data_IF_148928595173
#
_entry.id   IF_148928595173
#
_cell.length_a   1.000
_cell.length_b   1.000
_cell.length_c   1.000
_cell.angle_alpha   90.00
_cell.angle_beta   90.00
_cell.angle_gamma   90.00
#
_symmetry.space_group_name_H-M   'P 1'
#
loop_
_entity.id
_entity.type
_entity.pdbx_description
1 polymer ?
#
# COMPACT_ATOMS: atom_id res chain seq x y z
N UNK A 1 10.46 4.72 6.88
CA UNK A 1 11.33 4.20 6.20
C UNK A 1 10.57 3.81 4.68
N UNK A 2 11.16 3.51 3.38
CA UNK A 2 10.45 3.72 2.33
C UNK A 2 9.63 2.24 2.87
N UNK A 3 8.81 2.05 2.56
CA UNK A 3 7.71 0.26 1.82
C UNK A 3 9.03 0.06 1.30
N UNK A 4 9.63 -1.17 1.37
CA UNK A 4 10.48 -1.98 0.15
C UNK A 4 9.10 -2.83 -0.30
N UNK A 5 9.42 -3.54 -1.48
CA UNK A 5 8.50 -4.56 -1.93
C UNK A 5 7.99 -5.48 -1.13
N UNK A 6 8.02 -5.16 0.06
CA UNK A 6 7.53 -6.35 0.98
C UNK A 6 5.62 -6.46 0.93
N UNK A 7 5.54 -7.86 0.67
CA UNK A 7 3.96 -8.01 0.74
C UNK A 7 3.53 -8.81 2.30
N UNK A 8 2.59 -8.46 2.69
CA UNK A 8 2.20 -8.72 3.84
C UNK A 8 0.79 -10.05 4.24
N UNK A 9 1.10 -11.47 4.76
CA UNK A 9 -0.05 -11.76 5.13
C UNK A 9 -0.14 -11.84 6.17
N UNK A 10 -1.82 -11.14 6.09
CA UNK A 10 -2.67 -11.24 7.35
C UNK A 10 -3.11 -12.05 8.20
N UNK A 11 -3.21 -13.02 9.22
CA UNK A 11 -4.09 -14.13 9.13
C UNK A 11 -4.68 -14.48 10.83
N UNK A 12 -5.71 -14.71 11.38
CA UNK A 12 -5.95 -15.51 12.77
C UNK A 12 -5.12 -16.85 12.39
N UNK A 13 -5.03 -17.36 11.15
CA UNK A 13 -4.59 -18.89 11.09
C UNK A 13 -2.78 -18.74 11.70
N UNK A 14 -2.40 -20.12 12.14
CA UNK A 14 -0.84 -20.10 12.01
C UNK A 14 -0.20 -20.14 10.80
N UNK A 15 1.12 -19.97 10.44
CA UNK A 15 1.64 -19.74 9.40
C UNK A 15 1.45 -20.79 8.23
N UNK A 16 1.79 -22.45 9.02
CA UNK A 16 1.80 -23.49 8.42
C UNK A 16 0.68 -24.12 7.66
N UNK A 17 -0.74 -23.20 7.71
CA UNK A 17 -1.75 -23.95 7.00
C UNK A 17 -2.21 -22.74 5.85
N UNK A 18 -0.75 -21.96 5.71
CA UNK A 18 -1.06 -21.44 4.30
C UNK A 18 0.31 -20.76 3.69
N UNK A 19 1.12 -22.49 4.22
CA UNK A 19 2.70 -22.67 3.78
C UNK A 19 2.55 -22.62 2.19
N UNK A 20 1.68 -23.03 1.54
CA UNK A 20 1.74 -23.22 0.37
C UNK A 20 1.68 -21.94 -0.42
N UNK A 21 1.13 -20.80 0.11
CA UNK A 21 0.83 -19.28 -0.48
C UNK A 21 2.46 -18.44 -0.40
N UNK A 22 2.67 -19.02 1.05
CA UNK A 22 3.97 -18.09 1.40
C UNK A 22 4.86 -19.25 0.43
N UNK A 23 5.34 -20.50 0.14
CA UNK A 23 6.15 -20.83 -0.74
C UNK A 23 5.85 -20.38 -2.77
N UNK A 24 4.84 -20.21 -2.72
CA UNK A 24 4.86 -19.60 -3.98
C UNK A 24 5.12 -17.85 -3.95
N UNK A 25 4.62 -17.15 -3.12
CA UNK A 25 5.34 -16.11 -3.03
C UNK A 25 6.62 -15.71 -2.65
N UNK A 26 7.49 -16.39 -2.13
CA UNK A 26 8.75 -16.38 -1.81
C UNK A 26 9.81 -16.92 -3.47
N UNK A 27 9.13 -18.17 -4.18
CA UNK A 27 9.29 -18.15 -5.42
C UNK A 27 9.52 -16.64 -6.44
N UNK A 28 8.80 -15.63 -6.13
CA UNK A 28 8.31 -14.39 -6.90
C UNK A 28 9.91 -13.59 -6.53
N UNK A 29 10.51 -13.39 -7.20
CA UNK A 29 12.11 -12.79 -7.82
C UNK A 29 11.36 -11.43 -7.34
N UNK A 30 10.81 -10.75 -7.82
CA UNK A 30 10.43 -9.37 -7.62
C UNK A 30 9.90 -8.97 -5.96
N UNK A 31 9.74 -10.05 -5.31
CA UNK A 31 9.00 -9.37 -3.74
C UNK A 31 10.73 -9.62 -2.84
N UNK A 32 11.04 -9.11 -2.00
CA UNK A 32 12.02 -8.52 -1.14
C UNK A 32 11.79 -8.38 -0.09
N UNK A 33 10.81 -8.97 0.19
CA UNK A 33 10.26 -9.52 2.11
C UNK A 33 8.75 -10.16 2.05
N UNK A 34 8.74 -10.95 2.83
CA UNK A 34 7.21 -11.24 3.11
C UNK A 34 7.72 -11.58 4.33
N UNK A 35 6.19 -10.85 5.13
CA UNK A 35 5.78 -11.06 6.53
C UNK A 35 4.39 -11.50 6.90
N UNK A 36 4.63 -12.41 7.75
CA UNK A 36 3.72 -13.51 8.33
C UNK A 36 3.01 -12.54 9.47
N UNK A 37 2.20 -11.86 9.56
CA UNK A 37 1.46 -11.82 11.40
C UNK A 37 0.34 -11.96 10.96
N UNK A 38 -0.37 -12.11 12.55
CA UNK A 38 -0.58 -12.83 13.22
C UNK A 38 -1.74 -11.73 13.70
N UNK A 39 -3.34 -12.16 13.31
CA UNK A 39 -4.38 -11.14 13.80
C UNK A 39 -4.85 -11.66 15.23
N UNK A 40 -4.68 -11.12 16.24
CA UNK A 40 -5.90 -11.10 17.18
C UNK A 40 -6.47 -10.34 18.02
N UNK A 41 -7.36 -10.18 18.83
CA UNK A 41 -7.97 -9.28 19.47
C UNK A 41 -7.02 -8.51 20.48
N UNK A 42 -5.77 -8.39 20.38
CA UNK A 42 -5.04 -7.95 21.61
C UNK A 42 -3.72 -7.16 20.55
N UNK A 43 -3.92 -7.60 19.65
CA UNK A 43 -2.20 -7.16 18.88
C UNK A 43 -2.36 -5.67 17.95
N UNK A 44 -3.45 -5.50 18.41
CA UNK A 44 -3.90 -4.07 17.18
C UNK A 44 -2.17 -3.12 16.90
N UNK A 45 -1.93 -2.74 17.93
CA UNK A 45 -0.38 -2.11 17.85
C UNK A 45 0.66 -2.84 16.49
N UNK A 46 0.75 -3.93 16.98
CA UNK A 46 1.65 -5.00 16.03
C UNK A 46 1.29 -5.04 14.78
N UNK A 47 -0.17 -5.29 14.76
CA UNK A 47 -0.63 -5.18 12.97
C UNK A 47 -0.49 -4.51 12.58
N UNK A 48 -0.69 -2.92 13.33
CA UNK A 48 -0.43 -1.53 12.71
C UNK A 48 1.06 -1.52 11.75
N UNK A 49 1.91 -1.55 13.35
CA UNK A 49 2.98 -1.47 12.44
C UNK A 49 3.81 -2.68 11.58
N UNK A 50 2.92 -3.77 11.33
CA UNK A 50 3.56 -4.93 10.21
C UNK A 50 2.96 -4.29 9.16
N UNK A 51 1.58 -3.61 8.86
CA UNK A 51 0.82 -3.35 7.60
C UNK A 51 2.04 -2.05 7.42
N UNK A 52 2.60 -1.42 8.12
CA UNK A 52 3.03 -0.47 8.04
C UNK A 52 4.31 -0.50 7.47
N UNK A 53 4.74 -1.82 7.65
CA UNK A 53 5.93 -1.98 6.57
C UNK A 53 5.46 -2.60 5.28
N UNK A 54 4.49 -2.99 5.02
CA UNK A 54 4.00 -3.61 3.91
C UNK A 54 3.91 -2.63 2.92
N UNK A 55 3.95 -2.89 1.29
CA UNK A 55 3.38 -2.50 0.02
C UNK A 55 2.16 -2.71 -0.73
N UNK A 56 2.10 -4.39 0.02
CA UNK A 56 0.88 -5.05 -0.51
C UNK A 56 0.61 -6.01 0.47
N UNK A 57 -1.04 -6.50 1.07
CA UNK A 57 -1.03 -7.35 2.09
C UNK A 57 -2.82 -8.20 1.61
N UNK A 58 -2.35 -9.30 2.27
CA UNK A 58 -2.88 -10.51 1.71
C UNK A 58 -3.77 -10.85 3.15
N UNK A 59 -4.95 -10.56 3.22
CA UNK A 59 -5.81 -10.55 4.64
C UNK A 59 -5.93 -12.10 4.13
N UNK A 60 -5.69 -13.01 5.06
CA UNK A 60 -6.22 -14.55 4.74
C UNK A 60 -7.03 -15.31 5.70
N UNK A 61 -8.00 -16.18 5.27
CA UNK A 61 -8.87 -16.46 6.17
C UNK A 61 -9.01 -18.30 5.75
N UNK A 62 -9.43 -18.74 6.57
CA UNK A 62 -9.92 -20.55 6.24
C UNK A 62 -11.06 -20.78 6.96
N UNK A 63 -11.98 -21.47 5.94
CA UNK A 63 -12.72 -21.70 6.63
C UNK A 63 -13.16 -22.92 7.53
N UNK A 64 -12.14 -23.48 8.05
CA UNK A 64 -12.04 -24.47 9.59
C UNK A 64 -11.78 -24.13 10.52
N UNK A 65 -11.74 -22.18 10.45
CA UNK A 65 -11.83 -21.61 11.54
C UNK A 65 -13.43 -21.24 12.08
N UNK A 66 -14.67 -22.36 11.41
CA UNK A 66 -15.82 -22.26 12.00
C UNK A 66 -17.22 -21.51 11.03
N UNK A 67 -16.58 -20.60 10.84
CA UNK A 67 -17.21 -19.40 9.44
C UNK A 67 -16.82 -18.51 8.38
N UNK A 68 -17.39 -18.90 7.42
CA UNK A 68 -17.12 -17.33 6.46
C UNK A 68 -17.25 -16.37 6.62
N UNK A 69 -17.31 -15.90 7.47
CA UNK A 69 -17.90 -14.15 8.25
C UNK A 69 -16.10 -13.22 8.36
N UNK A 70 -15.99 -12.97 6.79
CA UNK A 70 -14.63 -12.22 7.21
C UNK A 70 -15.22 -10.99 7.35
N UNK A 71 -16.37 -9.69 6.72
CA UNK A 71 -16.79 -8.93 7.51
C UNK A 71 -18.42 -8.88 7.06
N UNK A 72 -18.96 -8.03 6.94
CA UNK A 72 -20.07 -7.79 7.12
C UNK A 72 -21.95 -8.50 7.73
N UNK A 73 -21.09 -9.14 8.99
CA UNK A 73 -22.50 -10.24 9.11
C UNK A 73 -21.88 -9.89 10.86
N UNK A 74 -22.59 -10.78 11.80
CA UNK A 74 -22.55 -10.91 12.56
C UNK A 74 -21.54 -11.69 13.00
N UNK A 75 -20.31 -10.86 14.30
CA UNK A 75 -19.31 -11.59 14.72
C UNK A 75 -18.36 -11.59 13.61
N UNK A 76 -18.19 -10.93 12.93
CA UNK A 76 -17.23 -10.11 11.53
C UNK A 76 -15.87 -10.39 12.34
N UNK A 77 -15.00 -11.75 11.45
CA UNK A 77 -13.66 -11.50 12.26
C UNK A 77 -12.60 -10.43 11.92
N UNK A 78 -12.87 -9.58 10.95
CA UNK A 78 -11.74 -8.55 10.38
C UNK A 78 -12.21 -7.28 9.78
N UNK A 79 -13.78 -6.36 10.17
CA UNK A 79 -13.95 -5.13 9.36
C UNK A 79 -13.00 -4.30 9.88
N UNK A 80 -12.61 -4.41 11.08
CA UNK A 80 -11.38 -3.28 11.28
C UNK A 80 -10.12 -3.24 11.27
N UNK A 81 -10.03 -4.67 10.63
CA UNK A 81 -8.27 -5.17 9.80
C UNK A 81 -8.83 -4.67 8.43
N UNK A 82 -9.57 -4.89 8.08
CA UNK A 82 -9.83 -4.74 6.41
C UNK A 82 -10.03 -3.12 5.98
N UNK A 83 -10.19 -2.65 7.34
CA UNK A 83 -10.42 -1.46 7.41
C UNK A 83 -9.11 -0.54 6.93
N UNK A 84 -8.41 -0.91 8.14
CA UNK A 84 -6.96 -0.65 8.44
C UNK A 84 -5.77 -1.10 7.60
N UNK A 85 -6.22 -2.20 6.48
CA UNK A 85 -5.45 -2.71 5.10
C UNK A 85 -5.43 -1.71 4.62
N UNK A 86 -7.00 -1.09 4.05
CA UNK A 86 -7.07 -0.45 2.83
C UNK A 86 -6.87 1.16 2.96
N UNK A 87 -7.11 1.59 4.17
CA UNK A 87 -6.78 2.76 4.51
C UNK A 87 -5.60 3.16 4.33
N UNK A 88 -4.56 1.90 4.83
CA UNK A 88 -3.00 2.37 4.95
C UNK A 88 -2.32 1.81 3.73
N UNK A 89 -2.85 1.53 2.78
CA UNK A 89 -1.99 0.61 1.73
C UNK A 89 -2.59 1.27 0.19
N UNK A 90 -4.11 1.37 0.44
CA UNK A 90 -5.16 1.92 -0.60
C UNK A 90 -5.53 0.23 -1.01
N UNK A 91 -6.65 0.20 -1.38
CA UNK A 91 -8.10 -0.76 -1.91
C UNK A 91 -7.14 -1.82 -3.13
N UNK A 92 -6.28 -1.38 -3.77
CA UNK A 92 -5.35 -1.20 -5.34
C UNK A 92 -4.51 -2.62 -4.88
N UNK A 93 -4.04 -2.21 -2.90
CA UNK A 93 -2.88 -3.15 -2.93
C UNK A 93 -3.39 -4.37 -1.87
N UNK A 94 -4.52 -4.19 -1.65
CA UNK A 94 -5.43 -5.58 -0.82
C UNK A 94 -5.25 -6.59 -1.14
N UNK A 95 -5.84 -7.70 -1.27
CA UNK A 95 -6.69 -8.88 -1.64
C UNK A 95 -6.82 -9.83 -0.17
N UNK A 96 -8.14 -10.12 -0.50
CA UNK A 96 -8.79 -11.24 0.30
C UNK A 96 -8.60 -12.76 0.27
N UNK A 97 -8.19 -13.67 0.90
CA UNK A 97 -7.93 -15.06 0.21
C UNK A 97 -8.54 -15.83 1.33
N UNK A 98 -9.84 -16.66 0.98
CA UNK A 98 -10.37 -17.22 1.96
C UNK A 98 -10.17 -19.04 1.42
N UNK A 99 -9.22 -19.65 2.14
CA UNK A 99 -9.00 -20.88 1.97
C UNK A 99 -10.22 -21.89 2.74
N UNK A 100 -10.27 -24.01 2.17
CA UNK A 100 -10.41 -24.53 2.82
C UNK A 100 -12.05 -24.43 2.70
N UNK A 101 -12.40 -23.66 1.52
CA UNK A 101 -13.65 -23.51 0.83
C UNK A 101 -14.43 -24.96 0.28
N UNK A 102 -15.53 -25.16 0.39
CA UNK A 102 -15.89 -26.37 -0.32
C UNK A 102 -16.26 -25.92 -2.08
N UNK A 103 -16.74 -25.13 -1.81
CA UNK A 103 -17.20 -24.54 -3.49
C UNK A 103 -16.30 -22.87 -3.14
N UNK A 104 -15.05 -23.44 -4.61
CA UNK A 104 -14.32 -22.19 -5.02
C UNK A 104 -14.99 -21.71 -6.30
N UNK A 105 -16.43 -21.38 -7.29
CA UNK A 105 -17.09 -21.28 -8.00
C UNK A 105 -17.04 -19.81 -8.02
N UNK A 106 -17.04 -19.18 -9.24
CA UNK A 106 -17.47 -17.84 -9.50
C UNK A 106 -18.63 -17.62 -8.64
N UNK A 107 -19.56 -18.34 -8.89
CA UNK A 107 -21.09 -17.92 -8.06
C UNK A 107 -20.86 -18.25 -6.42
N UNK A 108 -20.84 -18.30 -5.93
CA UNK A 108 -19.96 -18.63 -4.77
C UNK A 108 -19.70 -17.37 -4.06
N UNK A 109 -18.24 -16.81 -5.17
CA UNK A 109 -17.08 -16.03 -4.95
C UNK A 109 -18.45 -14.27 -5.40
N UNK A 110 -18.81 -14.54 -6.38
CA UNK A 110 -20.10 -13.74 -6.13
C UNK A 110 -21.11 -13.32 -5.09
N UNK A 111 -21.65 -14.43 -4.90
CA UNK A 111 -22.44 -14.47 -3.67
C UNK A 111 -22.12 -13.86 -2.32
N UNK A 112 -20.58 -14.41 -2.30
CA UNK A 112 -19.85 -13.53 -0.86
C UNK A 112 -19.92 -12.37 -1.05
N UNK A 113 -19.02 -11.72 -2.41
CA UNK A 113 -19.27 -10.63 -2.68
C UNK A 113 -20.57 -9.92 -2.28
N UNK A 114 -21.69 -10.39 -2.94
CA UNK A 114 -22.92 -9.40 -2.57
C UNK A 114 -23.37 -9.72 -0.91
N UNK A 115 -23.08 -10.67 -0.46
CA UNK A 115 -23.34 -10.51 1.14
C UNK A 115 -22.35 -9.81 1.83
N UNK A 116 -21.33 -9.50 1.60
CA UNK A 116 -19.78 -9.22 2.32
C UNK A 116 -19.37 -7.71 1.21
N UNK A 117 -20.01 -6.76 1.28
CA UNK A 117 -19.53 -5.50 0.24
C UNK A 117 -18.83 -4.99 0.93
N UNK A 118 -18.04 -5.10 2.03
CA UNK A 118 -16.68 -4.34 2.34
C UNK A 118 -15.72 -5.14 1.67
N UNK A 119 -15.40 -6.21 1.52
CA UNK A 119 -14.74 -7.07 1.12
C UNK A 119 -14.59 -6.49 -0.45
N UNK A 120 -15.53 -5.91 -1.40
CA UNK A 120 -15.57 -5.18 -2.45
C UNK A 120 -15.14 -4.12 -2.55
N UNK A 121 -15.33 -3.69 -1.54
CA UNK A 121 -15.30 -1.86 -1.21
C UNK A 121 -13.56 -1.47 -0.98
N UNK A 122 -13.17 -2.64 0.10
CA UNK A 122 -12.36 -2.51 0.47
C UNK A 122 -10.91 -3.50 0.15
N UNK A 123 -10.86 -4.37 -0.80
CA UNK A 123 -9.88 -5.03 -1.60
C UNK A 123 -10.14 -4.80 -3.01
N UNK A 124 -8.79 -5.79 -3.92
CA UNK A 124 -8.74 -5.29 -5.17
C UNK A 124 -9.18 -6.54 -5.81
N UNK A 125 -9.57 -7.86 -4.84
CA UNK A 125 -9.74 -8.86 -4.94
C UNK A 125 -9.74 -9.81 -4.30
N UNK A 126 -10.57 -11.02 -4.40
CA UNK A 126 -11.39 -12.17 -3.66
C UNK A 126 -10.97 -13.44 -4.17
N UNK A 127 -9.84 -14.55 -3.76
CA UNK A 127 -9.90 -15.63 -4.18
C UNK A 127 -10.32 -16.55 -2.98
N UNK A 128 -10.71 -17.58 -3.54
CA UNK A 128 -11.16 -18.62 -2.50
C UNK A 128 -10.31 -20.05 -3.05
N UNK A 129 -10.07 -20.64 -2.32
CA UNK A 129 -9.41 -22.07 -2.58
C UNK A 129 -10.27 -23.20 -1.70
N UNK A 130 -10.49 -24.29 -2.83
CA UNK A 130 -11.15 -25.38 -2.14
C UNK A 130 -9.67 -26.71 -2.07
N UNK A 131 -10.03 -27.67 -1.58
CA UNK A 131 -9.44 -28.87 -1.63
C UNK A 131 -9.08 -29.18 -2.69
N UNK A 132 -10.01 -29.40 -3.68
CA UNK A 132 -9.77 -29.88 -5.21
C UNK A 132 -8.55 -28.77 -5.98
N UNK A 133 -9.29 -27.67 -5.74
CA UNK A 133 -7.88 -26.75 -6.23
C UNK A 133 -6.50 -27.12 -5.98
N UNK A 134 -6.39 -27.02 -4.80
CA UNK A 134 -4.99 -27.40 -3.75
C UNK A 134 -4.61 -28.72 -4.39
N UNK A 135 -5.07 -29.93 -4.61
CA UNK A 135 -4.56 -31.34 -4.49
C UNK A 135 -4.86 -32.20 -5.89
N UNK A 136 -6.45 -31.29 -6.71
CA UNK A 136 -6.72 -32.59 -7.78
C UNK A 136 -6.69 -31.65 -9.31
N UNK A 137 -6.57 -30.42 -8.89
CA UNK A 137 -7.23 -29.15 -9.82
C UNK A 137 -5.97 -28.45 -10.55
N UNK A 138 -5.17 -28.37 -10.37
CA UNK A 138 -3.67 -27.84 -10.48
C UNK A 138 -3.82 -26.59 -11.57
N UNK A 139 -4.68 -26.83 -12.73
CA UNK A 139 -4.89 -25.38 -13.71
C UNK A 139 -5.45 -24.37 -12.97
N UNK A 140 -6.27 -24.71 -12.25
CA UNK A 140 -7.11 -23.34 -11.15
C UNK A 140 -6.53 -22.82 -10.77
N UNK A 141 -5.47 -23.34 -9.64
CA UNK A 141 -4.64 -23.02 -8.88
C UNK A 141 -3.62 -21.94 -9.53
N UNK A 142 -3.06 -22.56 -10.38
CA UNK A 142 -2.08 -22.08 -10.90
C UNK A 142 -2.64 -20.43 -11.70
N UNK A 143 -3.96 -20.78 -12.31
CA UNK A 143 -5.10 -19.44 -13.24
C UNK A 143 -5.03 -18.59 -12.08
N UNK A 144 -5.48 -18.80 -10.88
CA UNK A 144 -5.70 -17.80 -9.53
C UNK A 144 -4.52 -17.02 -8.86
N UNK A 145 -2.77 -17.98 -8.86
CA UNK A 145 -2.31 -17.87 -8.39
C UNK A 145 -1.31 -16.40 -9.31
N UNK A 146 -1.42 -16.92 -10.76
CA UNK A 146 -0.87 -15.77 -11.73
C UNK A 146 -1.86 -14.74 -11.80
N UNK A 147 -3.29 -14.95 -11.45
CA UNK A 147 -3.50 -13.33 -10.95
C UNK A 147 -3.12 -12.84 -10.02
N UNK A 148 -2.95 -13.08 -8.59
CA UNK A 148 -2.42 -12.51 -7.40
C UNK A 148 -0.69 -12.36 -7.70
N UNK A 149 -0.38 -12.94 -8.88
CA UNK A 149 1.19 -12.51 -9.23
C UNK A 149 0.80 -10.71 -10.11
N UNK A 150 -0.15 -10.91 -10.39
CA UNK A 150 -0.04 -9.51 -11.52
C UNK A 150 -0.47 -8.40 -10.98
N UNK A 151 -1.59 -9.19 -9.79
CA UNK A 151 -1.76 -8.04 -8.60
C UNK A 151 -0.75 -7.01 -7.89
N UNK A 152 0.11 -8.09 -7.57
CA UNK A 152 1.22 -7.61 -5.99
C UNK A 152 1.99 -7.44 -7.71
N UNK A 153 2.52 -7.36 -8.86
CA UNK A 153 3.53 -6.89 -9.73
C UNK A 153 3.07 -5.52 -10.07
N UNK A 154 1.56 -5.35 -10.04
CA UNK A 154 0.99 -4.05 -10.59
C UNK A 154 1.38 -3.35 -9.48
N UNK A 155 0.83 -3.59 -7.99
CA UNK A 155 0.89 -2.70 -7.27
C UNK A 155 2.34 -1.83 -7.25
N UNK A 156 3.27 -3.05 -7.46
CA UNK A 156 4.90 -2.40 -7.42
C UNK A 156 5.08 -1.70 -7.68
N UNK A 157 4.80 -1.49 -9.29
CA UNK A 157 4.87 -0.69 -10.79
C UNK A 157 4.04 0.32 -10.66
N UNK A 158 3.05 0.67 -10.41
CA UNK A 158 2.05 1.51 -10.25
C UNK A 158 2.69 2.91 -9.32
N UNK A 159 3.16 2.63 -8.18
CA UNK A 159 3.96 3.30 -7.01
C UNK A 159 5.06 3.73 -7.84
N UNK A 160 5.83 3.21 -8.44
CA UNK A 160 7.13 3.71 -9.44
C UNK A 160 6.91 4.53 -10.04
N UNK A 161 6.16 4.53 -10.89
CA UNK A 161 5.73 5.81 -11.61
C UNK A 161 5.00 7.24 -10.51
N UNK A 162 4.44 6.88 -9.47
CA UNK A 162 4.30 7.96 -8.88
C UNK A 162 5.04 8.82 -8.13
N UNK A 163 5.85 7.78 -8.20
CA UNK A 163 7.71 8.72 -7.10
C UNK A 163 8.15 9.49 -8.10
N UNK A 164 7.82 8.84 -9.44
CA UNK A 164 8.74 10.08 -10.73
C UNK A 164 7.88 11.38 -11.05
N UNK A 165 6.36 10.84 -10.88
CA UNK A 165 5.41 12.46 -10.95
C UNK A 165 5.25 13.33 -10.22
N UNK A 166 5.81 13.38 -8.90
CA UNK A 166 6.13 14.20 -7.62
C UNK A 166 7.42 14.69 -7.57
N UNK A 167 8.47 13.94 -8.13
CA UNK A 167 9.50 14.89 -8.58
C UNK A 167 9.66 15.82 -9.57
N UNK A 168 8.95 15.42 -10.82
CA UNK A 168 8.38 16.86 -11.95
C UNK A 168 7.95 17.52 -11.47
N UNK A 169 6.62 17.78 -10.36
CA UNK A 169 6.63 18.76 -10.56
C UNK A 169 7.26 19.86 -9.11
N UNK A 170 7.88 18.93 -8.82
CA UNK A 170 8.25 20.16 -7.43
C UNK A 170 9.52 20.52 -7.97
N UNK A 171 10.38 20.33 -8.77
CA UNK A 171 11.48 20.56 -9.74
C UNK A 171 11.29 21.87 -10.39
N UNK A 172 9.80 21.39 -11.41
CA UNK A 172 9.04 23.02 -12.08
C UNK A 172 8.76 24.02 -11.41
N UNK A 173 8.06 24.11 -10.18
CA UNK A 173 7.86 25.30 -9.19
C UNK A 173 9.06 25.46 -8.82
N UNK A 174 10.41 24.68 -7.71
CA UNK A 174 11.21 25.66 -7.16
C UNK A 174 11.92 26.01 -8.14
N UNK A 175 12.07 25.63 -9.58
CA UNK A 175 13.29 26.86 -10.80
C UNK A 175 12.79 27.93 -11.27
N UNK A 176 11.46 27.97 -10.79
CA UNK A 176 10.96 29.18 -11.01
C UNK A 176 11.32 30.59 -9.89
N UNK A 177 11.12 30.50 -8.97
CA UNK A 177 11.83 31.55 -7.94
C UNK A 177 13.00 31.93 -7.67
N UNK A 178 14.39 30.93 -8.39
CA UNK A 178 15.46 31.29 -8.39
C UNK A 178 16.11 32.23 -9.30
N UNK A 179 14.96 32.73 -10.33
CA UNK A 179 15.62 33.60 -11.34
C UNK A 179 14.96 35.16 -10.87
N UNK A 180 14.19 35.04 -9.69
CA UNK A 180 13.24 36.14 -9.63
C UNK A 180 14.32 36.90 -8.32
N UNK A 181 14.78 35.85 -7.46
CA UNK A 181 15.85 36.65 -6.37
C UNK A 181 17.03 37.07 -6.82
N UNK A 182 17.44 36.32 -8.14
CA UNK A 182 18.84 36.91 -8.57
C UNK A 182 18.78 38.04 -9.53
N UNK A 183 17.44 38.61 -9.97
CA UNK A 183 17.53 40.17 -10.08
C UNK A 183 17.58 41.31 -9.60
N UNK A 184 16.92 41.15 -7.99
CA UNK A 184 17.18 42.31 -7.80
C UNK A 184 18.45 42.55 -6.13
N UNK A 185 18.80 41.66 -5.85
CA UNK A 185 20.25 41.82 -4.89
C UNK A 185 21.42 42.42 -5.27
N UNK A 186 21.97 43.12 -6.33
CA UNK A 186 23.01 43.92 -6.69
C UNK A 186 23.04 45.02 -6.93
N UNK A 187 21.65 45.57 -7.81
CA UNK A 187 21.55 46.77 -7.69
C UNK A 187 21.04 47.64 -6.30
N UNK A 188 20.25 47.17 -5.39
CA UNK A 188 19.51 48.20 -4.12
C UNK A 188 21.39 48.09 -3.23
N UNK A 189 22.06 47.62 -3.21
CA UNK A 189 23.09 47.71 -2.64
C UNK A 189 23.96 49.04 -2.95
N UNK A 190 24.09 49.23 -4.07
CA UNK A 190 24.50 50.02 -4.98
C UNK A 190 24.07 51.51 -4.47
N UNK A 191 22.49 51.40 -5.05
CA UNK A 191 21.71 52.90 -4.46
C UNK A 191 22.03 52.71 -2.95
N UNK A 192 21.84 52.17 -1.95
CA UNK A 192 21.82 52.73 -0.89
C UNK A 192 23.45 52.89 -0.43
N UNK A 193 23.95 52.53 -1.15
CA UNK A 193 26.07 52.92 -0.79
C UNK A 193 25.87 54.41 -1.41
N UNK A 194 25.34 54.52 -2.77
CA UNK A 194 25.53 56.18 -2.86
C UNK A 194 24.55 57.22 -2.60
N UNK A 195 23.17 56.81 -1.84
CA UNK A 195 23.11 57.53 -1.09
C UNK A 195 23.68 57.65 0.51
N UNK A 196 24.05 56.82 0.89
CA UNK A 196 24.38 57.13 1.88
C UNK A 196 25.86 58.10 1.81
N UNK A 197 26.41 57.74 0.56
CA UNK A 197 27.60 58.49 0.46
C UNK A 197 27.37 59.90 -0.04
N UNK A 198 26.32 60.36 -0.50
CA UNK A 198 25.35 61.82 -0.53
C UNK A 198 25.43 62.41 0.52
N UNK A 199 24.38 61.52 1.28
CA UNK A 199 23.97 62.25 2.36
C UNK A 199 25.19 62.45 3.35
N UNK A 200 26.28 61.50 3.35
CA UNK A 200 27.33 61.87 4.46
C UNK A 200 28.40 63.19 3.91
N UNK A 201 28.80 62.97 2.58
CA UNK A 201 29.26 64.18 1.93
C UNK A 201 28.39 65.51 1.68
N UNK A 202 27.12 65.93 2.28
CA UNK A 202 26.23 66.90 2.12
C UNK A 202 26.01 67.52 3.45
N UNK A 203 26.38 66.71 4.55
CA UNK A 203 26.33 67.31 5.95
C UNK A 203 27.71 68.15 6.03
N UNK A 204 29.22 67.75 5.78
CA UNK A 204 30.39 68.49 5.90
C UNK A 204 30.93 69.66 5.02
N UNK A 205 30.00 70.34 4.48
CA UNK A 205 29.63 71.43 3.78
C UNK A 205 28.94 72.49 3.76
N UNK A 206 29.12 72.81 5.35
CA UNK A 206 28.54 74.28 5.24
C UNK A 206 29.45 75.36 6.31
N UNK A 207 29.27 76.25 5.44
CA UNK A 207 30.33 77.58 5.94
C UNK A 207 30.16 77.67 7.35
#
# INVERSE_FOLDING_TARGET
>A
MPRGRRVGIFSREPSESYKWLTDFLLGLSFIKGLLCSKISNSNDWSFREDVNQCKFAILYHSRNRGRLNVTDVTDSLYDDELDYLSSSLGKANVIVIIDDVEDSSDQEKERIQQGQTTITDKATGLFLFSKEDKYTNSNMKEKKLQEIESLIRRSFQLMGLSSHFQTGTMIHKMGRWQNALMFFGLPALVVLYIYGFLYYNFRVITW
#
